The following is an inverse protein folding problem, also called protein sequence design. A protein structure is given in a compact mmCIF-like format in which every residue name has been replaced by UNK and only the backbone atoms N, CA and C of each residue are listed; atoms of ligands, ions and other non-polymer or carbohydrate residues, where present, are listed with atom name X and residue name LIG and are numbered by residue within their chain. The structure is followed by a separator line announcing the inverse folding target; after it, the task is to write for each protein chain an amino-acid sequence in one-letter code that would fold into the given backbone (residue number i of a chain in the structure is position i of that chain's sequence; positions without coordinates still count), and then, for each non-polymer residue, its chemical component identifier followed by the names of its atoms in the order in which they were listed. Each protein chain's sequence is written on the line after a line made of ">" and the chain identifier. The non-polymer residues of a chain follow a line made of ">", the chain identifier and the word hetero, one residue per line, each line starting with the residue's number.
data_IF_462839259149
#
_entry.id   IF_462839259149
#
_cell.length_a   1.000
_cell.length_b   1.000
_cell.length_c   1.000
_cell.angle_alpha   90.00
_cell.angle_beta   90.00
_cell.angle_gamma   90.00
#
_symmetry.space_group_name_H-M   'P 1'
#
loop_
_entity.id
_entity.type
_entity.pdbx_description
1 polymer ?
#
# COMPACT_ATOMS: atom_id res chain seq x y z
N UNK A 1 27.38 -80.39 -27.94
CA UNK A 1 28.39 -80.57 -26.93
C UNK A 1 28.56 -79.44 -26.40
N UNK A 2 27.74 -79.18 -25.14
CA UNK A 2 28.07 -79.59 -23.75
C UNK A 2 27.03 -80.26 -22.94
N UNK A 3 27.28 -81.26 -22.59
CA UNK A 3 26.32 -81.92 -21.50
C UNK A 3 26.75 -81.54 -20.51
N UNK A 4 26.01 -81.42 -19.23
CA UNK A 4 26.40 -81.21 -17.69
C UNK A 4 25.27 -81.59 -16.92
N UNK A 5 25.15 -82.65 -16.69
CA UNK A 5 23.72 -83.59 -15.48
C UNK A 5 24.34 -83.45 -14.05
N UNK A 6 23.54 -83.58 -13.53
CA UNK A 6 23.47 -84.32 -12.20
C UNK A 6 23.62 -84.00 -11.15
N UNK A 7 22.79 -83.37 -9.91
CA UNK A 7 22.69 -83.94 -8.70
C UNK A 7 21.79 -83.54 -8.31
N UNK A 8 20.72 -84.92 -8.09
CA UNK A 8 20.11 -85.66 -6.51
C UNK A 8 19.79 -84.65 -5.93
N UNK A 9 18.21 -84.91 -5.17
CA UNK A 9 18.14 -86.70 -5.02
C UNK A 9 16.19 -86.20 -4.53
N UNK A 10 15.93 -87.61 -4.91
CA UNK A 10 14.12 -87.83 -5.01
C UNK A 10 13.62 -87.61 -3.90
N UNK A 11 13.09 -87.00 -3.37
CA UNK A 11 12.05 -87.19 -1.87
C UNK A 11 10.66 -88.75 -2.25
N UNK A 12 10.45 -89.16 -1.11
CA UNK A 12 9.99 -90.65 -1.21
C UNK A 12 8.10 -90.78 -1.82
N UNK A 13 7.80 -91.94 -2.13
CA UNK A 13 6.40 -91.76 -1.76
C UNK A 13 5.71 -91.79 -0.83
N UNK A 14 4.46 -90.80 -1.32
CA UNK A 14 2.99 -91.00 -0.92
C UNK A 14 2.70 -91.87 0.40
N UNK A 15 1.34 -91.32 1.12
CA UNK A 15 0.36 -92.18 1.42
C UNK A 15 -1.00 -91.42 1.01
N UNK A 16 -2.42 -91.86 0.98
CA UNK A 16 -3.74 -91.44 0.33
C UNK A 16 -4.17 -90.72 0.96
N UNK A 17 -5.34 -89.86 -0.28
CA UNK A 17 -6.27 -89.22 0.38
C UNK A 17 -7.29 -89.80 1.18
N UNK A 18 -7.81 -88.60 2.24
CA UNK A 18 -9.59 -88.70 2.05
C UNK A 18 -9.89 -86.86 2.85
N UNK A 19 -10.98 -86.77 2.25
CA UNK A 19 -12.17 -85.94 2.50
C UNK A 19 -11.80 -84.69 2.37
N UNK A 20 -12.04 -83.59 1.98
CA UNK A 20 -13.46 -83.38 1.57
C UNK A 20 -13.94 -81.92 1.00
N UNK A 21 -14.48 -82.07 0.36
CA UNK A 21 -15.04 -80.84 -0.64
C UNK A 21 -14.60 -79.85 -1.69
N UNK A 22 -14.60 -79.77 -2.66
CA UNK A 22 -15.11 -78.71 -3.35
C UNK A 22 -13.74 -77.28 -4.12
N UNK A 23 -13.29 -77.19 -4.81
CA UNK A 23 -12.79 -76.71 -5.58
C UNK A 23 -13.55 -76.80 -7.02
N UNK A 24 -14.53 -76.21 -7.58
CA UNK A 24 -14.96 -75.80 -8.68
C UNK A 24 -14.42 -74.40 -9.23
N UNK A 25 -14.12 -74.36 -10.53
CA UNK A 25 -13.42 -73.50 -11.13
C UNK A 25 -14.18 -72.12 -10.73
N UNK A 26 -13.34 -71.09 -9.93
CA UNK A 26 -13.63 -69.61 -9.93
C UNK A 26 -14.01 -68.87 -11.31
N UNK A 27 -15.23 -68.40 -11.72
CA UNK A 27 -15.69 -67.89 -12.97
C UNK A 27 -14.86 -66.45 -12.66
N UNK A 28 -14.06 -65.44 -13.87
CA UNK A 28 -14.05 -64.40 -13.57
C UNK A 28 -15.52 -63.68 -13.72
N UNK A 29 -15.06 -62.37 -12.64
CA UNK A 29 -15.86 -62.17 -12.19
C UNK A 29 -16.69 -61.19 -13.00
N UNK A 30 -18.06 -61.50 -13.85
CA UNK A 30 -18.25 -60.52 -15.01
C UNK A 30 -18.83 -58.82 -14.33
N UNK A 31 -17.95 -57.95 -15.19
CA UNK A 31 -18.64 -56.67 -14.63
C UNK A 31 -20.04 -56.36 -14.63
N UNK A 32 -20.45 -56.25 -14.07
CA UNK A 32 -21.96 -56.32 -13.73
C UNK A 32 -22.40 -55.51 -12.43
N UNK A 33 -21.30 -54.87 -11.86
CA UNK A 33 -21.65 -54.01 -10.73
C UNK A 33 -21.08 -53.01 -10.14
N UNK A 34 -20.23 -52.32 -11.70
CA UNK A 34 -19.98 -50.84 -11.37
C UNK A 34 -20.86 -49.95 -11.42
N UNK A 35 -21.87 -49.77 -12.04
CA UNK A 35 -22.61 -48.80 -12.72
C UNK A 35 -23.82 -48.60 -11.61
N UNK A 36 -24.11 -49.15 -10.26
CA UNK A 36 -24.38 -48.68 -9.12
C UNK A 36 -23.38 -47.90 -8.06
N UNK A 37 -22.64 -48.30 -8.23
CA UNK A 37 -21.23 -48.12 -7.61
C UNK A 37 -20.82 -46.90 -8.22
N UNK A 38 -20.30 -46.64 -9.28
CA UNK A 38 -20.12 -45.48 -9.62
C UNK A 38 -21.47 -44.30 -9.69
N UNK A 39 -22.45 -44.69 -9.95
CA UNK A 39 -23.38 -43.67 -9.41
C UNK A 39 -23.69 -42.82 -7.95
N UNK A 40 -23.64 -44.11 -7.20
CA UNK A 40 -23.24 -43.63 -5.69
C UNK A 40 -21.74 -42.88 -5.35
N UNK A 41 -20.78 -43.21 -6.07
CA UNK A 41 -19.49 -42.02 -6.42
C UNK A 41 -19.80 -40.92 -6.77
N UNK A 42 -20.52 -40.98 -7.78
CA UNK A 42 -20.81 -39.42 -8.44
C UNK A 42 -21.82 -38.75 -7.85
N UNK A 43 -23.11 -39.22 -7.01
CA UNK A 43 -23.89 -38.94 -5.80
C UNK A 43 -23.34 -38.01 -4.67
N UNK A 44 -22.19 -39.30 -4.33
CA UNK A 44 -21.13 -38.44 -3.10
C UNK A 44 -20.33 -37.34 -3.89
N UNK A 45 -19.38 -37.53 -5.14
CA UNK A 45 -18.69 -36.17 -5.18
C UNK A 45 -19.48 -34.60 -5.84
N UNK A 46 -20.76 -35.09 -6.06
CA UNK A 46 -21.49 -33.97 -6.48
C UNK A 46 -22.11 -33.51 -5.44
N UNK A 47 -22.79 -34.15 -3.93
CA UNK A 47 -22.76 -33.84 -2.78
C UNK A 47 -21.75 -33.40 -2.03
N UNK A 48 -20.53 -33.52 -2.22
CA UNK A 48 -19.52 -33.13 -1.23
C UNK A 48 -19.39 -31.61 -2.44
N UNK A 49 -19.44 -31.45 -3.77
CA UNK A 49 -18.76 -30.56 -4.27
C UNK A 49 -20.40 -29.09 -4.03
N UNK A 50 -21.44 -29.65 -4.03
CA UNK A 50 -22.49 -28.76 -3.28
C UNK A 50 -22.28 -28.30 -1.71
N UNK A 51 -21.93 -29.34 -0.99
CA UNK A 51 -21.43 -29.21 0.47
C UNK A 51 -20.09 -28.03 0.47
N UNK A 52 -19.28 -27.95 -0.73
CA UNK A 52 -18.11 -26.99 -0.25
C UNK A 52 -18.39 -25.75 -0.95
N UNK A 53 -18.91 -25.85 -1.94
CA UNK A 53 -19.70 -24.46 -2.67
C UNK A 53 -20.97 -24.18 -1.98
N UNK A 54 -21.66 -24.45 -1.86
CA UNK A 54 -22.89 -24.30 -0.38
C UNK A 54 -21.76 -23.40 0.54
N UNK A 55 -20.88 -24.53 1.34
CA UNK A 55 -20.14 -24.16 2.60
C UNK A 55 -19.42 -22.66 2.31
N UNK A 56 -18.98 -22.88 1.14
CA UNK A 56 -18.20 -22.04 0.68
C UNK A 56 -19.03 -20.39 0.42
N UNK A 57 -20.06 -20.79 0.13
CA UNK A 57 -21.20 -19.10 -0.49
C UNK A 57 -21.86 -18.87 1.03
N UNK A 58 -21.93 -20.19 1.84
CA UNK A 58 -22.69 -19.77 3.16
C UNK A 58 -21.51 -19.25 4.20
N UNK A 59 -20.16 -19.36 3.89
CA UNK A 59 -19.07 -18.80 4.91
C UNK A 59 -18.58 -17.69 3.86
N UNK A 60 -19.12 -16.82 2.72
CA UNK A 60 -18.84 -15.84 1.92
C UNK A 60 -20.06 -14.91 2.30
N UNK A 61 -21.02 -15.37 2.34
CA UNK A 61 -22.58 -15.03 2.74
C UNK A 61 -22.43 -14.43 4.38
N UNK A 62 -22.17 -15.49 5.22
CA UNK A 62 -21.66 -15.21 6.62
C UNK A 62 -20.97 -14.19 6.56
N UNK A 63 -19.65 -14.00 5.62
CA UNK A 63 -18.84 -13.18 6.31
C UNK A 63 -19.16 -11.61 5.64
N UNK A 64 -20.67 -11.74 4.66
CA UNK A 64 -21.04 -10.36 4.33
C UNK A 64 -22.09 -9.84 5.40
N UNK A 65 -22.73 -11.41 6.21
CA UNK A 65 -23.74 -11.17 6.88
C UNK A 65 -23.64 -10.50 8.34
N UNK A 66 -21.87 -11.11 8.95
CA UNK A 66 -21.41 -11.10 10.08
C UNK A 66 -20.95 -9.80 9.74
N UNK A 67 -21.15 -8.63 8.67
CA UNK A 67 -20.72 -7.50 8.61
C UNK A 67 -21.89 -6.46 8.19
N UNK A 68 -22.19 -6.26 9.20
CA UNK A 68 -23.12 -5.02 10.29
C UNK A 68 -22.66 -4.92 11.30
N UNK A 69 -22.61 -3.41 11.66
CA UNK A 69 -21.77 -3.21 12.79
C UNK A 69 -22.14 -3.11 13.79
N UNK A 70 -21.74 -3.97 14.91
CA UNK A 70 -21.78 -3.70 16.56
C UNK A 70 -21.01 -5.42 17.09
N UNK A 71 -19.77 -5.00 17.80
CA UNK A 71 -19.03 -4.22 19.01
C UNK A 71 -19.03 -4.89 20.05
N UNK A 72 -18.08 -5.37 20.15
CA UNK A 72 -16.72 -5.29 21.95
C UNK A 72 -15.47 -5.31 21.81
N UNK A 73 -15.35 -4.49 22.51
CA UNK A 73 -13.87 -3.96 22.74
C UNK A 73 -12.83 -3.87 21.65
N UNK A 74 -13.02 -3.50 20.80
CA UNK A 74 -12.46 -3.61 19.51
C UNK A 74 -12.82 -2.77 18.29
N UNK A 75 -14.13 -2.71 18.47
CA UNK A 75 -15.24 -1.74 17.13
C UNK A 75 -14.66 -0.64 17.27
N UNK A 76 -15.21 -0.08 18.36
CA UNK A 76 -14.89 1.03 19.05
C UNK A 76 -13.90 1.87 18.57
N UNK A 77 -12.58 1.48 19.00
CA UNK A 77 -11.42 2.23 18.65
C UNK A 77 -11.12 2.03 16.80
N UNK A 78 -11.78 0.88 16.40
CA UNK A 78 -11.94 0.72 15.11
C UNK A 78 -12.21 1.78 13.96
N UNK A 79 -13.70 2.27 14.30
CA UNK A 79 -14.68 2.76 14.08
C UNK A 79 -14.46 3.71 14.23
N UNK A 80 -14.38 4.40 15.32
CA UNK A 80 -13.48 5.91 15.59
C UNK A 80 -12.38 6.47 15.15
N UNK A 81 -11.41 5.40 15.29
CA UNK A 81 -10.37 5.55 14.36
C UNK A 81 -10.28 5.57 12.40
N UNK A 82 -11.23 4.49 12.29
CA UNK A 82 -11.30 4.91 10.81
C UNK A 82 -12.34 6.18 10.56
N UNK A 83 -13.18 6.29 11.37
CA UNK A 83 -13.91 7.53 11.08
C UNK A 83 -13.21 8.68 11.18
N UNK A 84 -12.83 9.16 12.60
CA UNK A 84 -11.43 9.87 12.89
C UNK A 84 -10.72 10.60 11.61
N UNK A 85 -10.22 9.06 11.04
CA UNK A 85 -9.17 9.49 9.79
C UNK A 85 -9.81 10.21 9.09
N UNK A 86 -11.19 9.92 8.76
CA UNK A 86 -11.71 10.54 7.78
C UNK A 86 -11.88 12.30 8.10
N UNK A 87 -12.32 12.30 9.18
CA UNK A 87 -12.49 13.21 9.77
C UNK A 87 -11.13 14.22 9.80
N UNK A 88 -9.96 13.60 10.25
CA UNK A 88 -8.72 14.29 10.65
C UNK A 88 -8.26 15.18 9.41
N UNK A 89 -7.84 16.50 9.69
CA UNK A 89 -7.40 17.14 9.04
C UNK A 89 -5.76 17.14 8.07
N UNK A 90 -5.73 16.95 6.78
CA UNK A 90 -4.29 16.16 6.28
C UNK A 90 -4.47 17.57 4.91
N UNK A 91 -3.34 17.48 4.51
CA UNK A 91 -2.79 18.20 3.30
C UNK A 91 -1.49 17.40 2.85
N UNK A 92 -1.22 16.86 1.47
CA UNK A 92 0.10 16.66 0.99
C UNK A 92 -0.26 17.18 -0.30
N UNK A 93 1.00 18.02 -0.75
CA UNK A 93 0.54 18.85 -1.77
C UNK A 93 1.89 18.42 -3.34
N UNK A 94 1.18 18.37 -4.13
CA UNK A 94 2.29 18.04 -5.59
C UNK A 94 2.48 19.24 -6.01
N UNK A 95 4.06 19.52 -6.07
CA UNK A 95 4.30 20.79 -6.74
C UNK A 95 3.83 20.92 -8.43
N UNK A 96 3.94 22.21 -8.22
CA UNK A 96 2.88 22.63 -9.91
C UNK A 96 3.96 23.48 -10.84
N UNK A 97 4.23 22.68 -11.49
CA UNK A 97 5.37 23.74 -12.73
C UNK A 97 4.94 24.88 -13.48
N UNK A 98 3.44 25.23 -13.28
CA UNK A 98 3.09 26.23 -14.22
C UNK A 98 3.33 27.45 -14.18
N UNK A 99 4.09 27.89 -12.97
CA UNK A 99 4.23 29.36 -12.27
C UNK A 99 6.15 29.10 -12.35
N UNK A 100 6.88 28.68 -12.60
CA UNK A 100 8.46 28.56 -12.29
C UNK A 100 9.03 29.69 -13.65
N UNK A 101 8.33 29.32 -14.37
CA UNK A 101 8.45 30.07 -15.46
C UNK A 101 8.11 31.73 -16.02
N UNK A 102 8.22 32.01 -14.93
CA UNK A 102 7.42 33.62 -14.70
C UNK A 102 8.10 34.35 -13.92
N UNK A 103 8.53 33.54 -12.67
CA UNK A 103 8.50 34.47 -11.58
C UNK A 103 9.91 34.25 -11.05
N UNK A 104 10.70 35.22 -10.52
CA UNK A 104 12.43 35.22 -10.17
C UNK A 104 12.05 34.70 -8.83
N UNK A 105 11.37 35.20 -7.43
CA UNK A 105 10.62 34.63 -6.00
C UNK A 105 9.57 34.65 -5.89
N UNK A 106 9.03 33.80 -5.13
CA UNK A 106 7.62 33.37 -4.19
C UNK A 106 7.18 32.01 -4.15
N UNK A 107 5.67 32.15 -3.51
CA UNK A 107 4.93 31.27 -2.89
C UNK A 107 4.98 30.20 -4.00
N UNK A 108 5.66 28.90 -3.89
CA UNK A 108 5.18 27.53 -4.01
C UNK A 108 3.95 27.23 -4.54
N UNK A 109 3.41 26.89 -6.12
CA UNK A 109 2.06 26.54 -6.27
C UNK A 109 2.03 24.99 -6.24
N UNK A 110 0.84 24.55 -6.12
CA UNK A 110 0.89 23.11 -5.85
C UNK A 110 -0.58 22.85 -6.64
N UNK A 111 -0.23 21.40 -7.34
CA UNK A 111 -1.00 20.69 -8.36
C UNK A 111 -2.36 20.32 -7.51
N UNK A 112 -3.49 21.74 -7.91
CA UNK A 112 -4.70 20.90 -6.90
C UNK A 112 -5.39 19.52 -7.63
N UNK A 113 -5.42 18.55 -8.69
CA UNK A 113 -5.50 17.88 -9.35
C UNK A 113 -4.90 16.52 -8.71
N UNK A 114 -3.63 16.77 -8.41
CA UNK A 114 -2.63 15.46 -7.72
C UNK A 114 -2.47 15.58 -6.21
N UNK A 115 -2.84 16.77 -5.97
CA UNK A 115 -2.50 17.56 -4.15
C UNK A 115 -3.50 16.49 -3.28
N UNK A 116 -3.54 15.85 -2.21
CA UNK A 116 -4.50 15.41 -1.22
C UNK A 116 -5.27 16.58 0.16
N UNK A 117 -6.28 16.92 -0.02
CA UNK A 117 -6.96 17.86 0.92
C UNK A 117 -8.20 17.25 1.84
N UNK A 118 -8.07 16.96 3.12
CA UNK A 118 -9.34 16.48 3.81
C UNK A 118 -9.50 17.69 4.96
N UNK A 119 -10.19 18.44 4.98
CA UNK A 119 -10.52 19.40 5.85
C UNK A 119 -9.65 20.28 5.91
N UNK A 120 -8.99 20.54 5.08
CA UNK A 120 -8.11 21.57 4.44
C UNK A 120 -8.47 22.42 3.22
N UNK A 121 -8.70 23.66 3.01
CA UNK A 121 -8.75 24.55 1.95
C UNK A 121 -7.26 25.42 1.26
N UNK A 122 -7.92 25.82 0.41
CA UNK A 122 -6.73 26.44 -0.04
C UNK A 122 -7.32 28.03 -0.80
N UNK A 123 -5.68 28.60 -1.18
CA UNK A 123 -6.10 30.17 -1.95
C UNK A 123 -5.21 30.43 -2.88
N UNK A 124 -5.49 30.62 -3.89
CA UNK A 124 -4.39 31.00 -5.22
C UNK A 124 -3.75 30.05 -5.65
N UNK A 125 -3.84 27.97 -5.22
CA UNK A 125 -2.73 27.50 -5.82
C UNK A 125 -1.72 27.45 -4.62
N UNK A 126 -1.21 28.49 -4.05
CA UNK A 126 0.05 28.66 -2.92
C UNK A 126 -0.30 28.07 -1.50
N UNK A 127 -1.34 28.74 -0.87
CA UNK A 127 -1.66 28.48 0.15
C UNK A 127 -2.60 27.77 0.88
N UNK A 128 -2.55 26.46 1.54
CA UNK A 128 -3.23 26.46 2.39
C UNK A 128 -4.05 27.13 3.75
N UNK A 129 -5.33 26.59 4.02
CA UNK A 129 -6.26 27.32 4.80
C UNK A 129 -6.75 26.29 5.95
N UNK A 130 -6.57 26.27 6.94
CA UNK A 130 -7.03 25.86 8.60
C UNK A 130 -8.03 25.70 8.28
N UNK A 131 -9.24 24.79 8.67
CA UNK A 131 -10.53 24.72 8.80
C UNK A 131 -10.87 24.84 10.33
N UNK A 132 -10.14 23.94 10.84
CA UNK A 132 -10.50 23.61 12.18
C UNK A 132 -9.06 23.73 13.03
N UNK A 133 -9.39 24.65 14.26
CA UNK A 133 -8.13 24.87 15.44
C UNK A 133 -7.55 23.65 15.82
N UNK A 134 -6.44 23.30 16.43
CA UNK A 134 -5.60 22.25 16.75
C UNK A 134 -4.02 22.57 16.45
N UNK A 135 -3.41 21.45 17.22
CA UNK A 135 -2.11 21.35 16.82
C UNK A 135 -2.17 20.23 15.27
N UNK A 136 -1.00 21.21 14.44
CA UNK A 136 -0.36 20.30 13.40
C UNK A 136 0.66 19.61 13.43
N UNK A 137 1.34 18.42 13.04
CA UNK A 137 2.34 18.55 12.10
C UNK A 137 2.62 19.27 10.59
N UNK A 138 3.32 19.93 10.85
CA UNK A 138 3.48 20.58 9.66
C UNK A 138 5.23 20.58 8.99
N UNK A 139 5.24 19.93 7.62
CA UNK A 139 6.41 19.41 7.13
C UNK A 139 6.60 20.32 5.59
N UNK A 140 7.49 20.23 5.30
CA UNK A 140 8.22 21.13 4.23
C UNK A 140 9.71 20.12 3.55
N UNK A 141 9.67 20.04 1.92
CA UNK A 141 10.80 19.42 1.29
C UNK A 141 10.89 20.18 0.34
N UNK A 142 12.19 21.17 0.42
CA UNK A 142 12.34 21.25 -1.11
C UNK A 142 13.75 21.24 -1.52
N UNK A 143 13.19 20.50 -2.63
CA UNK A 143 15.12 20.20 -3.58
C UNK A 143 15.27 20.88 -4.33
N UNK A 144 16.49 21.64 -4.74
CA UNK A 144 17.13 22.34 -5.04
C UNK A 144 18.20 21.58 -6.50
N UNK A 145 17.88 21.97 -7.89
CA UNK A 145 18.74 20.99 -8.57
C UNK A 145 20.19 22.17 -9.14
N UNK A 146 20.21 23.70 -8.97
CA UNK A 146 21.18 24.34 -9.05
C UNK A 146 21.10 25.29 -7.96
N UNK A 147 22.65 25.69 -7.51
CA UNK A 147 23.32 26.36 -7.01
C UNK A 147 23.20 27.98 -7.33
N UNK A 148 23.13 28.98 -6.36
CA UNK A 148 23.00 30.60 -6.43
C UNK A 148 24.84 30.72 -6.21
N UNK A 149 25.70 31.80 -7.24
CA UNK A 149 26.92 31.79 -6.69
C UNK A 149 26.95 32.86 -5.46
N UNK A 150 26.25 33.11 -4.96
CA UNK A 150 26.38 34.56 -4.00
C UNK A 150 25.75 34.61 -2.44
N UNK A 151 24.41 33.43 -2.68
CA UNK A 151 23.64 32.86 -1.63
C UNK A 151 23.60 31.71 -1.27
N UNK A 152 22.88 31.32 0.02
CA UNK A 152 22.58 30.07 0.47
C UNK A 152 21.07 29.91 -0.14
N UNK A 153 20.58 28.85 -0.51
CA UNK A 153 19.62 28.07 -1.08
C UNK A 153 18.66 27.44 0.58
N UNK A 154 17.48 27.98 0.32
CA UNK A 154 16.68 27.95 1.48
C UNK A 154 15.41 28.06 1.44
N UNK A 155 14.44 27.41 1.98
CA UNK A 155 13.02 27.18 1.97
C UNK A 155 12.27 27.61 3.42
N UNK A 156 11.26 28.97 2.65
CA UNK A 156 10.82 29.26 4.52
C UNK A 156 9.48 28.59 4.36
N UNK A 157 8.68 28.32 5.40
CA UNK A 157 7.66 28.33 5.53
C UNK A 157 6.78 29.54 6.88
N UNK A 158 6.34 29.95 5.31
CA UNK A 158 5.26 31.51 5.77
C UNK A 158 3.98 30.90 6.38
N UNK A 159 3.51 31.98 7.51
CA UNK A 159 2.22 31.83 7.97
C UNK A 159 1.74 33.09 7.78
N UNK A 160 0.08 33.03 7.81
CA UNK A 160 -0.31 34.34 7.72
C UNK A 160 -1.50 33.74 8.44
N UNK A 161 -2.04 35.35 9.66
CA UNK A 161 -3.71 34.99 10.42
C UNK A 161 -4.59 34.98 9.91
N UNK A 162 -4.74 35.77 8.42
CA UNK A 162 -5.67 36.00 7.12
C UNK A 162 -4.89 36.43 5.88
N UNK A 163 -6.29 36.57 5.12
CA UNK A 163 -5.50 37.19 3.70
C UNK A 163 -5.11 38.75 3.49
N UNK A 164 -5.37 39.29 4.46
CA UNK A 164 -4.96 40.48 4.67
C UNK A 164 -3.92 41.32 5.75
N UNK A 165 -3.75 40.58 6.23
CA UNK A 165 -2.54 40.60 7.53
C UNK A 165 -1.10 40.17 6.81
N UNK A 166 0.03 40.97 7.82
CA UNK A 166 1.28 40.45 7.12
C UNK A 166 1.73 38.89 7.33
N UNK A 167 2.61 38.85 6.29
CA UNK A 167 3.34 37.37 6.56
C UNK A 167 4.56 36.94 7.77
N UNK A 168 4.42 36.04 8.56
CA UNK A 168 5.31 35.36 9.53
C UNK A 168 6.38 34.59 8.88
N UNK A 169 7.36 34.75 9.01
CA UNK A 169 8.27 33.62 9.27
C UNK A 169 7.78 31.95 10.22
N UNK A 170 7.02 31.19 10.00
CA UNK A 170 6.94 30.02 10.93
C UNK A 170 8.35 29.09 11.08
N UNK A 171 8.72 28.53 9.35
CA UNK A 171 10.01 27.98 9.45
C UNK A 171 10.87 27.97 8.30
N UNK A 172 12.21 27.76 8.81
CA UNK A 172 13.18 27.70 8.22
C UNK A 172 14.27 27.11 7.72
N UNK A 173 14.89 26.60 6.16
CA UNK A 173 15.60 25.42 6.53
C UNK A 173 16.35 25.61 4.78
N UNK A 174 18.27 25.70 5.80
CA UNK A 174 18.90 25.96 4.38
C UNK A 174 19.75 24.48 3.78
N UNK A 175 19.93 24.94 2.86
CA UNK A 175 21.06 23.62 2.17
C UNK A 175 21.88 24.23 0.94
N UNK A 176 23.43 23.67 0.51
CA UNK A 176 24.29 24.65 0.04
C UNK A 176 25.05 23.76 -0.39
N UNK A 177 24.60 24.29 -2.00
CA UNK A 177 25.58 23.78 -3.29
C UNK A 177 26.93 24.75 -3.13
N UNK A 178 27.88 24.23 -3.52
CA UNK A 178 28.73 24.65 -3.78
C UNK A 178 28.88 24.99 -5.59
N UNK A 179 29.49 26.21 -5.81
CA UNK A 179 29.60 26.34 -7.53
C UNK A 179 30.62 25.31 -7.84
N UNK A 180 30.19 25.26 -9.00
CA UNK A 180 30.95 24.06 -9.70
C UNK A 180 32.48 24.10 -10.28
N UNK A 181 33.27 23.45 -9.37
CA UNK A 181 34.45 23.14 -9.90
C UNK A 181 34.93 21.89 -10.48
N UNK A 182 34.10 20.96 -11.36
CA UNK A 182 33.85 20.10 -11.65
C UNK A 182 33.07 19.10 -12.53
N UNK A 183 32.99 17.94 -13.52
CA UNK A 183 32.24 17.91 -14.42
C UNK A 183 30.94 18.28 -14.50
N UNK A 184 30.10 18.87 -15.80
CA UNK A 184 28.89 19.57 -15.80
C UNK A 184 27.88 18.50 -16.13
N UNK A 185 28.11 17.17 -15.94
CA UNK A 185 27.13 15.92 -16.67
C UNK A 185 26.33 15.57 -14.73
N UNK A 186 26.78 15.25 -13.77
CA UNK A 186 25.84 15.17 -12.95
C UNK A 186 25.08 16.72 -12.29
N UNK A 187 24.02 16.42 -12.14
CA UNK A 187 23.07 17.72 -11.49
C UNK A 187 23.53 17.47 -9.88
N UNK A 188 24.04 18.45 -9.26
CA UNK A 188 23.93 18.60 -7.41
C UNK A 188 22.62 18.74 -6.83
N UNK A 189 21.71 17.94 -6.38
CA UNK A 189 20.79 18.27 -6.11
C UNK A 189 20.86 18.63 -4.49
N UNK A 190 20.41 19.13 -3.75
CA UNK A 190 20.13 19.89 -2.07
C UNK A 190 18.58 19.74 -1.48
N UNK A 191 18.51 19.06 -0.82
CA UNK A 191 16.89 19.17 -0.15
C UNK A 191 17.27 19.99 1.18
N UNK A 192 16.18 21.26 0.77
CA UNK A 192 16.07 21.73 2.44
C UNK A 192 14.78 21.09 3.05
N UNK A 193 14.99 20.46 4.45
CA UNK A 193 14.29 19.53 4.94
C UNK A 193 13.53 20.53 6.40
N UNK A 194 12.40 20.41 6.65
CA UNK A 194 11.84 20.89 7.54
C UNK A 194 10.39 20.09 8.47
N UNK A 195 10.05 20.46 9.68
CA UNK A 195 9.13 20.22 10.10
C UNK A 195 8.99 20.25 11.47
N UNK A 196 7.64 20.91 12.00
CA UNK A 196 7.73 21.45 13.08
C UNK A 196 5.91 20.93 13.68
N UNK A 197 5.88 21.01 15.37
CA UNK A 197 4.66 20.55 15.71
C UNK A 197 3.76 22.15 15.68
N UNK A 198 2.81 22.71 15.46
CA UNK A 198 2.57 24.05 15.25
C UNK A 198 0.85 24.11 16.00
N UNK A 199 0.57 25.36 16.66
CA UNK A 199 -1.02 25.52 16.82
C UNK A 199 -1.36 26.20 15.99
N UNK A 200 -2.41 25.79 15.71
CA UNK A 200 -3.35 26.97 14.09
C UNK A 200 -4.28 26.87 14.47
N UNK A 201 -4.74 28.03 14.31
CA UNK A 201 -6.47 28.53 14.10
C UNK A 201 -7.08 28.21 12.96
N UNK A 202 -8.17 27.71 13.56
CA UNK A 202 -9.16 28.05 11.93
C UNK A 202 -8.74 29.71 11.02
N UNK A 203 -8.62 29.49 9.74
CA UNK A 203 -8.51 31.07 9.00
C UNK A 203 -6.87 30.66 8.55
N UNK A 204 -6.05 30.12 9.56
CA UNK A 204 -4.56 30.58 9.64
C UNK A 204 -4.27 30.19 7.98
N UNK A 205 -3.56 30.82 7.41
CA UNK A 205 -2.84 30.02 5.99
C UNK A 205 -1.29 30.11 6.31
N UNK A 206 -0.90 28.71 5.42
CA UNK A 206 0.39 28.36 5.28
C UNK A 206 1.09 28.46 3.87
N UNK A 207 2.14 28.36 3.38
CA UNK A 207 2.77 28.40 2.41
C UNK A 207 4.30 28.42 2.27
N UNK A 208 5.19 27.82 1.22
CA UNK A 208 5.80 27.36 1.01
C UNK A 208 6.96 29.02 0.43
N UNK A 209 7.62 29.74 0.66
CA UNK A 209 8.20 30.75 0.21
C UNK A 209 9.77 30.16 -0.46
N UNK A 210 9.95 30.68 -1.54
CA UNK A 210 11.63 30.41 -2.29
C UNK A 210 12.20 31.62 -2.82
N UNK A 211 13.18 32.10 -2.84
CA UNK A 211 13.55 33.27 -3.08
C UNK A 211 14.34 32.99 -4.71
N UNK A 212 14.46 32.08 -4.94
CA UNK A 212 14.82 31.57 -6.54
C UNK A 212 13.83 30.75 -6.88
N UNK A 213 13.16 30.55 -7.44
CA UNK A 213 11.94 29.38 -8.18
C UNK A 213 12.44 28.54 -8.99
N UNK A 214 13.45 29.00 -10.02
CA UNK A 214 14.18 28.68 -10.78
C UNK A 214 15.17 27.39 -10.70
N UNK A 215 15.66 27.73 -9.48
CA UNK A 215 16.71 26.79 -8.25
C UNK A 215 16.41 25.30 -8.28
N UNK A 216 14.04 25.50 -7.96
CA UNK A 216 13.46 24.52 -7.75
C UNK A 216 14.30 23.16 -8.26
N UNK A 217 13.90 22.31 -8.01
CA UNK A 217 13.32 20.83 -8.86
C UNK A 217 11.88 20.55 -8.41
N UNK A 218 10.93 20.46 -9.66
CA UNK A 218 9.88 20.16 -9.58
C UNK A 218 9.33 18.78 -9.79
N UNK A 219 10.60 18.27 -9.62
CA UNK A 219 9.96 16.73 -9.54
C UNK A 219 9.14 16.55 -8.09
N UNK A 220 7.76 15.76 -8.57
CA UNK A 220 6.83 15.36 -7.64
C UNK A 220 7.26 14.66 -6.44
N UNK A 221 8.34 14.04 -6.87
CA UNK A 221 8.75 13.16 -5.30
C UNK A 221 10.33 14.19 -4.88
N UNK A 222 10.47 15.33 -5.35
CA UNK A 222 11.55 16.04 -4.57
C UNK A 222 11.13 17.19 -3.82
N UNK A 223 10.28 17.66 -4.34
CA UNK A 223 9.48 18.98 -3.54
C UNK A 223 8.01 18.30 -3.21
N UNK A 224 7.93 19.11 -1.88
CA UNK A 224 6.27 17.98 -1.18
C UNK A 224 6.28 18.96 -0.36
N UNK A 225 5.04 19.40 0.04
CA UNK A 225 4.22 20.58 1.66
C UNK A 225 3.50 19.76 1.67
N UNK A 226 3.73 19.75 3.45
CA UNK A 226 2.10 19.26 3.61
C UNK A 226 1.88 19.54 5.34
N UNK A 227 0.74 19.08 5.51
CA UNK A 227 -0.02 19.20 7.27
C UNK A 227 -0.56 18.19 7.80
N UNK A 228 -0.97 17.50 8.56
CA UNK A 228 -1.87 16.85 9.75
C UNK A 228 -2.33 17.53 10.84
N UNK A 229 -3.55 17.31 11.28
CA UNK A 229 -3.80 17.45 13.19
C UNK A 229 -2.85 16.36 13.61
N UNK A 230 -3.02 16.92 14.69
CA UNK A 230 -2.25 15.73 15.72
C UNK A 230 -3.77 15.32 16.57
#
# INVERSE_FOLDING_TARGET
>A
MINTYHTSVAPPPVPPRLNSHLLIPAPLPSPKHSKTLIRFLVCIVVLHLLLSFGGFIYLYQTEKMDRPPSAEGKAELQTSVKQETFHRALAGMVVGRKTAERLTSGHLQWDMNHSVLRNINYFNGSWLTVMQSGDYYVYSRVTFSKSHPTSPLYSTVMLRESKSRDEKILMKAYCSLGTHTGNRSVPRLCTATQGAVVTLEKGNQLSVWIEHLSLVDYDETATAFGMYKL
#
